data_IF_708432815582
#
_entry.id   IF_708432815582
#
_cell.length_a   1.000
_cell.length_b   1.000
_cell.length_c   1.000
_cell.angle_alpha   90.00
_cell.angle_beta   90.00
_cell.angle_gamma   90.00
#
_symmetry.space_group_name_H-M   'P 1'
#
loop_
_entity.id
_entity.type
_entity.pdbx_description
1 polymer ?
#
# COMPACT_ATOMS: atom_id res chain seq x y z
N UNK A 1 5.33 -5.67 4.84
CA UNK A 1 4.23 -6.62 4.40
C UNK A 1 3.03 -6.65 5.04
N UNK A 2 1.80 -6.49 4.39
CA UNK A 2 0.55 -6.46 4.85
C UNK A 2 -0.44 -7.78 4.82
N UNK A 3 -1.11 -8.51 5.69
CA UNK A 3 -1.76 -9.60 5.45
C UNK A 3 -2.92 -8.67 4.63
N UNK A 4 -3.67 -9.80 3.32
CA UNK A 4 -4.88 -9.27 2.86
C UNK A 4 -5.16 -10.73 2.76
N UNK A 5 -6.76 -10.36 1.72
CA UNK A 5 -7.18 -11.41 1.00
C UNK A 5 -7.47 -11.07 -0.33
N UNK A 6 -7.14 -12.47 -0.86
CA UNK A 6 -7.45 -12.49 -2.13
C UNK A 6 -8.80 -12.82 -2.86
N UNK A 7 -10.02 -12.08 -3.02
CA UNK A 7 -11.00 -12.10 -3.09
C UNK A 7 -11.66 -12.95 -4.31
N UNK A 8 -11.06 -12.93 -5.42
CA UNK A 8 -10.89 -13.42 -6.69
C UNK A 8 -9.91 -12.91 -7.48
N UNK A 9 -9.39 -13.44 -8.93
CA UNK A 9 -8.85 -12.81 -9.71
C UNK A 9 -8.71 -11.48 -9.69
N UNK A 10 -7.06 -10.81 -9.54
CA UNK A 10 -7.12 -9.43 -9.76
C UNK A 10 -8.23 -8.68 -8.41
N UNK A 11 -8.74 -8.81 -7.22
CA UNK A 11 -9.41 -8.43 -6.80
C UNK A 11 -8.94 -8.61 -5.16
N UNK A 12 -8.78 -7.78 -4.23
CA UNK A 12 -7.05 -8.22 -2.88
C UNK A 12 -7.85 -7.32 -2.31
N UNK A 13 -8.46 -7.58 -0.82
CA UNK A 13 -8.26 -6.07 0.76
C UNK A 13 -7.35 -6.83 1.00
N UNK A 14 -6.94 -5.52 1.59
CA UNK A 14 -6.13 -5.42 2.78
C UNK A 14 -6.17 -3.95 3.17
N UNK A 15 -5.96 -4.10 4.83
CA UNK A 15 -5.72 -2.63 5.26
C UNK A 15 -7.36 -1.88 5.10
N UNK A 16 -8.20 -2.86 5.08
CA UNK A 16 -9.41 -1.75 5.26
C UNK A 16 -10.08 -2.05 4.26
N UNK A 17 -9.48 -1.92 2.97
CA UNK A 17 -10.07 -1.65 1.59
C UNK A 17 -9.55 -2.83 0.86
N UNK A 18 -10.47 -2.49 -0.87
CA UNK A 18 -10.32 -3.56 -1.58
C UNK A 18 -9.34 -2.61 -2.28
N UNK A 19 -8.78 -3.30 -3.45
CA UNK A 19 -7.73 -2.42 -4.20
C UNK A 19 -7.73 -3.65 -5.49
N UNK A 20 -7.67 -3.29 -7.04
CA UNK A 20 -7.23 -3.90 -8.11
C UNK A 20 -6.08 -4.24 -8.16
N UNK A 21 -5.48 -5.59 -8.51
CA UNK A 21 -4.42 -5.47 -8.67
C UNK A 21 -4.18 -6.90 -9.91
N UNK A 22 -2.83 -7.04 -10.53
CA UNK A 22 -2.54 -7.93 -11.56
C UNK A 22 -2.30 -9.39 -11.71
N UNK A 23 -2.24 -9.51 -10.28
CA UNK A 23 -2.16 -11.08 -10.12
C UNK A 23 -3.37 -11.89 -9.86
N UNK A 24 -3.49 -13.41 -9.70
CA UNK A 24 -4.35 -13.97 -10.13
C UNK A 24 -3.74 -15.46 -9.25
N UNK A 25 -4.71 -16.40 -9.67
CA UNK A 25 -4.47 -17.83 -9.59
C UNK A 25 -4.06 -17.99 -7.84
N UNK A 26 -5.00 -17.57 -6.86
CA UNK A 26 -5.05 -17.73 -5.52
C UNK A 26 -5.72 -18.30 -5.61
N UNK A 27 -6.89 -18.27 -5.90
CA UNK A 27 -8.46 -19.04 -5.62
C UNK A 27 -9.21 -17.66 -4.68
N UNK A 28 -10.27 -18.10 -4.49
CA UNK A 28 -11.52 -17.32 -3.90
C UNK A 28 -11.11 -17.20 -2.46
N UNK A 29 -10.81 -16.01 -2.12
CA UNK A 29 -10.92 -15.40 -0.30
C UNK A 29 -9.47 -16.30 0.22
N UNK A 30 -8.61 -16.28 -0.46
CA UNK A 30 -7.49 -16.92 -0.11
C UNK A 30 -6.60 -16.02 0.92
N UNK A 31 -5.63 -16.16 2.27
CA UNK A 31 -5.07 -15.49 2.65
C UNK A 31 -4.09 -14.93 2.07
N UNK A 32 -3.40 -14.39 1.55
CA UNK A 32 -2.46 -13.68 1.06
C UNK A 32 -1.63 -12.72 2.15
N UNK A 33 -0.21 -12.34 1.73
CA UNK A 33 0.73 -11.37 2.00
C UNK A 33 0.76 -11.18 0.76
N UNK A 34 0.70 -8.96 1.27
CA UNK A 34 0.83 -7.95 0.04
C UNK A 34 1.93 -7.34 0.37
N UNK A 35 2.93 -6.95 -0.50
CA UNK A 35 3.87 -6.33 -0.73
C UNK A 35 3.71 -5.37 -1.54
N UNK A 36 3.64 -3.76 -0.86
CA UNK A 36 3.86 -2.54 -1.52
C UNK A 36 5.33 -2.29 -1.39
N UNK A 37 5.96 -1.77 -2.35
CA UNK A 37 6.98 -0.83 -2.59
C UNK A 37 6.61 0.58 -1.99
N UNK A 38 7.54 1.46 -1.28
CA UNK A 38 7.01 2.78 -1.35
C UNK A 38 7.10 3.44 -2.29
N UNK A 39 7.76 3.30 -3.16
CA UNK A 39 7.82 4.05 -4.76
C UNK A 39 6.96 3.95 -5.74
N UNK A 40 5.88 3.11 -5.43
CA UNK A 40 4.53 2.40 -5.99
C UNK A 40 3.83 3.29 -5.36
N UNK A 41 3.54 3.57 -4.25
CA UNK A 41 2.44 4.48 -3.45
C UNK A 41 2.60 5.95 -4.02
N UNK A 42 0.95 6.32 -4.05
CA UNK A 42 0.77 7.84 -4.85
C UNK A 42 0.05 8.65 -4.24
N UNK A 43 0.69 9.94 -4.00
CA UNK A 43 -0.06 10.52 -2.86
C UNK A 43 -0.03 11.56 -3.92
N UNK A 44 -1.50 12.33 -3.76
CA UNK A 44 -2.15 13.07 -4.60
C UNK A 44 -3.49 14.65 -3.82
N UNK A 45 -4.45 15.13 -4.21
CA UNK A 45 -5.42 15.50 -3.46
C UNK A 45 -6.02 14.55 -2.25
N UNK A 46 -6.59 15.01 -1.50
CA UNK A 46 -7.35 14.16 -0.49
C UNK A 46 -8.25 13.61 -1.17
N UNK A 47 -9.06 14.43 -1.80
CA UNK A 47 -10.78 13.55 -2.27
C UNK A 47 -10.38 13.13 -3.67
N UNK A 48 -9.17 12.99 -4.14
CA UNK A 48 -9.08 12.04 -5.05
C UNK A 48 -8.18 11.11 -5.04
N UNK A 49 -7.78 10.45 -4.27
CA UNK A 49 -7.00 8.94 -3.74
C UNK A 49 -8.21 7.84 -3.29
N UNK A 50 -7.87 7.06 -3.17
CA UNK A 50 -8.20 5.66 -2.66
C UNK A 50 -8.54 5.55 -1.17
N UNK A 51 -7.64 6.52 -0.73
CA UNK A 51 -7.79 6.51 0.58
C UNK A 51 -7.34 7.78 1.10
N UNK A 52 -7.82 7.70 2.59
CA UNK A 52 -7.01 9.77 2.90
C UNK A 52 -6.62 9.67 4.05
N UNK A 53 -4.89 9.97 3.88
CA UNK A 53 -4.14 10.29 5.22
C UNK A 53 -3.29 11.17 5.38
N UNK A 54 -2.90 11.69 6.64
CA UNK A 54 -1.97 12.72 7.08
C UNK A 54 -0.31 12.74 6.64
N UNK A 55 0.32 13.29 6.47
CA UNK A 55 2.29 13.04 6.34
C UNK A 55 2.45 13.37 7.57
N UNK A 56 3.33 12.68 8.30
CA UNK A 56 3.57 12.30 9.76
C UNK A 56 4.50 13.06 9.64
N UNK A 57 5.47 12.61 8.79
CA UNK A 57 6.97 12.74 8.87
C UNK A 57 7.91 12.93 7.65
N UNK A 58 8.62 13.78 7.27
CA UNK A 58 9.37 13.50 6.11
C UNK A 58 10.94 13.78 6.67
N UNK A 59 11.54 13.12 5.54
CA UNK A 59 13.08 12.98 5.67
C UNK A 59 13.49 12.78 3.96
N UNK A 60 14.49 13.68 3.70
CA UNK A 60 15.28 13.39 2.50
C UNK A 60 16.22 11.98 2.47
N UNK A 61 16.22 11.63 1.44
CA UNK A 61 17.45 9.94 1.19
C UNK A 61 18.30 10.70 0.13
N UNK A 62 18.15 11.60 0.17
CA UNK A 62 19.46 12.31 -1.38
C UNK A 62 19.03 12.00 -2.70
N UNK A 63 18.07 11.49 -3.12
CA UNK A 63 17.61 11.37 -4.35
C UNK A 63 15.59 11.16 -4.74
N UNK A 64 15.52 10.80 -3.52
CA UNK A 64 13.76 11.35 -2.91
C UNK A 64 13.29 11.31 -1.54
N UNK A 65 12.40 11.73 -1.03
CA UNK A 65 11.77 12.32 -0.07
C UNK A 65 11.16 10.82 0.28
N UNK A 66 11.56 10.63 1.78
CA UNK A 66 10.50 9.54 2.44
C UNK A 66 9.61 10.09 3.54
N UNK A 67 8.12 9.64 3.12
CA UNK A 67 7.34 10.37 3.86
C UNK A 67 6.58 9.15 4.37
N UNK A 68 6.15 9.54 5.92
CA UNK A 68 5.10 8.55 6.88
C UNK A 68 3.84 8.88 6.70
N UNK A 69 2.50 8.60 6.02
CA UNK A 69 1.61 8.22 5.88
C UNK A 69 0.66 7.81 6.36
N UNK A 70 -0.11 8.43 8.05
CA UNK A 70 -1.22 7.71 8.55
C UNK A 70 -2.39 7.77 7.84
N UNK A 71 -3.11 6.69 7.75
CA UNK A 71 -4.24 6.31 6.88
C UNK A 71 -4.68 5.31 8.16
N UNK A 72 -5.58 5.88 8.74
CA UNK A 72 -6.66 5.15 9.79
C UNK A 72 -4.87 4.48 10.74
N UNK A 73 -4.86 3.42 11.04
CA UNK A 73 -4.68 2.68 12.45
C UNK A 73 -3.02 2.46 11.26
N UNK A 74 -3.04 2.48 10.00
CA UNK A 74 -1.67 2.19 9.18
C UNK A 74 -0.97 3.33 8.82
N UNK A 75 0.12 2.84 9.08
CA UNK A 75 1.67 3.97 8.41
C UNK A 75 2.07 3.33 7.34
N UNK A 76 1.79 3.91 6.21
CA UNK A 76 2.90 3.59 4.83
C UNK A 76 3.73 4.45 4.65
N UNK A 77 4.92 4.14 4.01
CA UNK A 77 6.37 4.51 3.96
C UNK A 77 5.71 4.94 2.32
N UNK A 78 6.45 6.01 2.51
CA UNK A 78 6.14 6.69 0.59
C UNK A 78 7.07 7.36 -0.06
N UNK A 79 7.82 6.59 -0.62
CA UNK A 79 8.63 7.21 -1.35
C UNK A 79 8.63 8.35 -2.76
N UNK A 80 9.14 9.58 -2.91
CA UNK A 80 8.82 10.33 -4.23
C UNK A 80 9.16 11.62 -4.07
N UNK A 81 10.07 11.88 -5.44
CA UNK A 81 10.48 13.04 -5.89
C UNK A 81 10.13 14.51 -5.26
N UNK A 82 8.74 14.26 -5.05
CA UNK A 82 7.78 15.74 -4.80
C UNK A 82 8.03 15.86 -2.73
N UNK A 83 8.46 16.67 -2.13
CA UNK A 83 8.24 16.49 -0.41
C UNK A 83 6.52 17.08 -0.48
N UNK A 84 5.94 16.87 0.60
CA UNK A 84 4.69 17.41 1.47
C UNK A 84 5.10 17.87 2.60
N UNK A 85 4.61 18.32 2.80
CA UNK A 85 4.62 18.81 4.08
C UNK A 85 4.11 18.62 5.34
N UNK A 86 4.60 18.11 6.62
CA UNK A 86 4.02 17.16 7.47
C UNK A 86 2.83 17.87 7.82
N UNK A 87 2.02 17.07 8.40
CA UNK A 87 0.59 17.56 8.94
C UNK A 87 -0.61 18.09 7.38
N UNK A 88 0.05 17.73 6.62
CA UNK A 88 -0.35 17.93 5.07
C UNK A 88 -1.67 16.81 4.98
N UNK A 89 -2.63 17.26 4.68
CA UNK A 89 -4.12 15.49 4.19
C UNK A 89 -3.67 15.54 2.92
N UNK A 90 -3.61 14.06 2.37
CA UNK A 90 -3.34 13.89 1.37
C UNK A 90 -4.76 12.48 0.82
N UNK A 91 -4.33 12.20 -0.68
CA UNK A 91 -5.21 11.17 -1.10
C UNK A 91 -3.96 9.97 -1.75
N UNK A 92 -4.03 8.72 -0.77
CA UNK A 92 -2.91 7.92 -0.91
C UNK A 92 -3.96 7.04 -1.85
N UNK A 93 -3.26 6.40 -3.05
CA UNK A 93 -3.69 5.54 -4.21
C UNK A 93 -2.22 4.72 -4.84
N UNK A 94 -2.51 3.36 -5.00
CA UNK A 94 -1.70 2.56 -5.13
C UNK A 94 -1.98 1.83 -6.59
N UNK A 95 -1.26 1.68 -7.27
CA UNK A 95 -1.59 1.23 -8.65
C UNK A 95 -1.48 -0.28 -8.83
N UNK A 96 -2.83 -0.81 -9.64
CA UNK A 96 -2.83 -2.21 -9.73
C UNK A 96 -1.59 -2.88 -10.05
N UNK A 97 -0.67 -2.85 -10.65
CA UNK A 97 0.75 -3.39 -10.97
C UNK A 97 2.17 -2.61 -9.72
N UNK A 98 1.55 -1.96 -8.92
CA UNK A 98 2.01 -1.39 -7.49
C UNK A 98 1.43 -2.32 -6.24
N UNK A 99 1.36 -3.07 -6.71
CA UNK A 99 0.23 -4.41 -5.43
C UNK A 99 0.89 -5.71 -6.02
N UNK A 100 1.89 -6.26 -5.07
CA UNK A 100 2.54 -7.71 -4.79
C UNK A 100 1.61 -8.92 -4.53
N UNK A 101 1.32 -9.74 -4.80
CA UNK A 101 0.51 -10.78 -3.86
C UNK A 101 1.30 -12.08 -3.85
N UNK A 102 1.57 -12.18 -2.74
CA UNK A 102 2.66 -13.52 -2.34
C UNK A 102 1.70 -14.52 -1.58
N UNK A 103 2.00 -16.32 -1.38
CA UNK A 103 1.40 -16.99 -0.50
C UNK A 103 2.00 -16.66 0.75
N UNK A 104 1.12 -16.50 2.23
CA UNK A 104 1.34 -16.63 3.17
C UNK A 104 2.76 -17.09 3.34
N UNK A 105 3.91 -16.49 4.06
CA UNK A 105 5.22 -16.90 4.13
C UNK A 105 5.04 -18.05 5.40
N UNK A 106 3.78 -17.61 6.23
CA UNK A 106 4.14 -18.42 7.71
C UNK A 106 3.86 -19.59 7.59
N UNK A 107 2.58 -20.01 6.06
CA UNK A 107 2.76 -21.86 5.71
C UNK A 107 3.82 -22.36 5.68
N UNK A 108 4.93 -22.05 5.01
CA UNK A 108 5.96 -21.94 4.41
C UNK A 108 7.23 -22.22 5.37
N UNK A 109 6.88 -21.65 6.62
CA UNK A 109 7.69 -21.54 7.77
C UNK A 109 7.21 -22.75 8.34
N UNK A 110 6.05 -23.28 8.43
CA UNK A 110 5.23 -24.64 9.53
C UNK A 110 5.82 -25.79 8.63
N UNK A 111 6.20 -25.72 7.50
CA UNK A 111 6.58 -26.95 6.74
C UNK A 111 7.80 -27.27 6.95
#
# INVERSE_FOLDING_TARGET
ILDGVMIEDRLVTFAGHKFVCVDGGFGENAPVDVVIRPEDVVLGDPGAGMMRGVVRSVLFKGVHWRMMVQVGDTQWKVDSTQMLPEGSEVGVSILPDGIHIMHKMEEAAKA
#
